data_IF_498175883076
#
_entry.id   IF_498175883076
#
_cell.length_a   1.000
_cell.length_b   1.000
_cell.length_c   1.000
_cell.angle_alpha   90.00
_cell.angle_beta   90.00
_cell.angle_gamma   90.00
#
_symmetry.space_group_name_H-M   'P 1'
#
loop_
_entity.id
_entity.type
_entity.pdbx_description
1 polymer ?
#
# COMPACT_ATOMS: atom_id res chain seq x y z
N UNK A 1 23.06 16.25 -19.40
CA UNK A 1 21.84 16.37 -20.31
C UNK A 1 22.31 14.88 -21.10
N UNK A 2 23.02 13.81 -21.68
CA UNK A 2 23.04 12.83 -22.03
C UNK A 2 23.78 11.84 -20.49
N UNK A 3 24.83 12.87 -20.12
CA UNK A 3 25.46 11.90 -18.87
C UNK A 3 24.28 11.76 -17.09
N UNK A 4 23.18 12.78 -17.49
CA UNK A 4 22.28 12.66 -16.05
C UNK A 4 21.37 11.06 -16.92
N UNK A 5 21.22 10.77 -17.77
CA UNK A 5 20.42 10.06 -17.91
C UNK A 5 20.95 8.40 -18.11
N UNK A 6 21.85 8.54 -18.40
CA UNK A 6 23.08 7.61 -18.26
C UNK A 6 23.46 7.11 -17.03
N UNK A 7 23.16 8.46 -15.86
CA UNK A 7 23.16 8.00 -14.79
C UNK A 7 21.99 7.42 -14.04
N UNK A 8 20.56 7.59 -14.28
CA UNK A 8 19.42 7.19 -13.99
C UNK A 8 19.13 6.11 -14.45
N UNK A 9 19.88 5.53 -16.29
CA UNK A 9 19.76 4.22 -16.40
C UNK A 9 21.06 3.22 -15.31
N UNK A 10 21.76 3.37 -15.11
CA UNK A 10 22.86 2.97 -14.39
C UNK A 10 22.09 2.83 -12.82
N UNK A 11 21.81 4.03 -12.43
CA UNK A 11 21.04 3.41 -11.13
C UNK A 11 19.52 2.68 -10.99
N UNK A 12 19.09 2.75 -12.27
CA UNK A 12 17.73 1.99 -12.72
C UNK A 12 17.87 0.70 -12.86
N UNK A 13 19.40 -0.08 -13.36
CA UNK A 13 20.20 -1.37 -13.75
C UNK A 13 20.68 -1.59 -12.66
N UNK A 14 21.38 -1.22 -11.63
CA UNK A 14 21.59 -1.25 -10.50
C UNK A 14 20.85 -1.76 -9.44
N UNK A 15 19.68 -1.52 -9.34
CA UNK A 15 17.77 -1.35 -9.00
C UNK A 15 17.75 -2.50 -9.45
N UNK A 16 17.86 -3.15 -10.64
CA UNK A 16 17.43 -4.55 -11.38
C UNK A 16 18.89 -5.80 -11.16
N UNK A 17 19.54 -5.24 -10.80
CA UNK A 17 21.13 -6.68 -10.96
C UNK A 17 21.20 -6.88 -9.33
N UNK A 18 20.84 -6.25 -8.47
CA UNK A 18 20.94 -6.72 -6.67
C UNK A 18 22.77 -6.47 -6.60
N UNK A 19 23.54 -6.20 -7.17
CA UNK A 19 25.16 -6.16 -7.14
C UNK A 19 25.30 -5.02 -6.23
N UNK A 20 24.93 -3.99 -5.62
CA UNK A 20 25.08 -2.60 -4.94
C UNK A 20 25.09 -3.09 -3.25
N UNK A 21 24.24 -4.21 -3.49
CA UNK A 21 24.39 -4.32 -2.23
C UNK A 21 25.00 -5.11 -1.53
N UNK A 22 26.49 -5.09 -2.59
CA UNK A 22 27.31 -6.35 -1.24
C UNK A 22 28.39 -5.70 -1.82
N UNK A 23 28.80 -4.42 -2.01
CA UNK A 23 29.79 -3.98 -2.13
C UNK A 23 30.28 -3.05 -0.52
N UNK A 24 28.73 -2.52 0.25
CA UNK A 24 28.79 -1.89 2.05
C UNK A 24 29.47 -3.10 2.59
N UNK A 25 29.55 -4.45 2.47
CA UNK A 25 29.69 -5.51 3.48
C UNK A 25 31.05 -6.56 3.37
N UNK A 26 32.32 -5.47 2.89
CA UNK A 26 33.49 -5.85 2.90
C UNK A 26 34.29 -4.88 3.95
N UNK A 27 33.97 -5.60 5.20
CA UNK A 27 34.56 -5.51 5.73
C UNK A 27 34.14 -6.05 7.27
N UNK A 28 33.81 -7.68 6.75
CA UNK A 28 33.83 -8.90 7.98
C UNK A 28 34.07 -10.15 7.02
N UNK A 29 35.49 -10.78 7.92
CA UNK A 29 36.05 -11.89 7.08
C UNK A 29 34.87 -12.91 7.26
N UNK A 30 35.16 -13.67 5.96
CA UNK A 30 34.39 -14.51 5.80
C UNK A 30 34.76 -15.90 6.52
N UNK A 31 33.61 -16.76 7.26
CA UNK A 31 33.80 -17.49 7.82
C UNK A 31 34.24 -19.13 6.74
N UNK A 32 34.97 -20.09 7.06
CA UNK A 32 35.39 -20.98 6.05
C UNK A 32 33.99 -22.18 5.64
N UNK A 33 34.40 -22.73 4.73
CA UNK A 33 33.32 -23.61 3.60
C UNK A 33 33.21 -24.98 4.63
N UNK A 34 33.52 -25.23 6.07
CA UNK A 34 33.03 -25.89 6.82
C UNK A 34 31.45 -25.28 7.55
N UNK A 35 31.27 -23.85 7.98
CA UNK A 35 30.15 -23.63 8.21
C UNK A 35 29.11 -23.27 7.39
N UNK A 36 29.25 -23.40 6.01
CA UNK A 36 28.26 -23.40 5.28
C UNK A 36 27.38 -24.78 5.08
N UNK A 37 27.46 -26.13 5.88
CA UNK A 37 26.28 -26.88 6.55
C UNK A 37 25.92 -26.84 7.84
N UNK A 38 26.11 -25.49 7.96
CA UNK A 38 26.05 -25.77 9.50
C UNK A 38 24.76 -24.56 9.67
N UNK A 39 24.05 -23.68 7.90
CA UNK A 39 22.94 -22.45 8.05
C UNK A 39 22.05 -23.63 7.21
N UNK A 40 22.44 -24.44 7.14
CA UNK A 40 21.15 -25.51 6.31
C UNK A 40 20.02 -26.11 7.27
N UNK A 41 20.49 -25.61 8.81
CA UNK A 41 19.34 -25.85 10.34
C UNK A 41 19.01 -24.62 10.57
N UNK A 42 18.24 -23.69 9.04
CA UNK A 42 17.01 -22.83 9.56
C UNK A 42 16.19 -23.97 10.45
N UNK A 43 15.84 -24.14 11.31
CA UNK A 43 14.61 -24.45 11.97
C UNK A 43 13.56 -24.52 11.16
N UNK A 44 12.96 -25.33 10.23
CA UNK A 44 11.51 -25.46 9.79
C UNK A 44 10.94 -25.15 11.41
N UNK A 45 10.13 -24.63 11.02
CA UNK A 45 8.88 -24.49 12.60
C UNK A 45 8.56 -25.98 11.85
N UNK A 46 9.06 -26.87 13.20
CA UNK A 46 8.54 -28.52 12.70
C UNK A 46 7.15 -27.94 12.61
N UNK A 47 5.93 -28.79 11.30
CA UNK A 47 5.60 -28.30 11.16
C UNK A 47 4.07 -28.52 12.27
N UNK A 48 3.75 -27.24 12.91
CA UNK A 48 2.69 -27.38 13.66
C UNK A 48 1.76 -28.39 13.97
N UNK A 49 2.17 -29.48 13.90
CA UNK A 49 1.69 -30.74 14.18
C UNK A 49 0.74 -30.30 15.18
N UNK A 50 -0.31 -30.14 15.31
CA UNK A 50 -2.12 -30.11 15.88
C UNK A 50 -1.19 -30.15 17.45
N UNK A 51 -1.21 -29.31 18.20
CA UNK A 51 -0.41 -29.44 19.93
C UNK A 51 -2.14 -29.61 20.15
N UNK A 52 -2.38 -30.72 20.52
CA UNK A 52 -3.98 -30.77 20.51
C UNK A 52 -3.64 -30.43 22.26
N UNK A 53 -4.28 -29.40 22.19
CA UNK A 53 -4.57 -28.64 23.72
C UNK A 53 -5.76 -29.70 24.20
N UNK A 54 -5.32 -30.27 25.07
CA UNK A 54 -6.23 -31.19 26.07
C UNK A 54 -7.73 -29.80 26.07
N UNK A 55 -8.62 -29.93 25.33
CA UNK A 55 -10.03 -29.28 26.10
C UNK A 55 -10.10 -30.27 27.10
N UNK A 56 -11.14 -29.08 27.54
CA UNK A 56 -11.88 -29.69 28.94
C UNK A 56 -13.16 -30.42 28.33
N UNK A 57 -13.56 -31.22 29.57
CA UNK A 57 -14.45 -32.62 29.45
C UNK A 57 -15.77 -31.33 28.57
N UNK A 58 -16.09 -30.07 28.89
CA UNK A 58 -17.04 -28.90 28.80
C UNK A 58 -17.16 -28.61 27.40
N UNK A 59 -16.68 -29.12 26.11
CA UNK A 59 -16.21 -28.07 25.23
C UNK A 59 -17.68 -28.35 24.14
N UNK A 60 -18.27 -27.30 23.75
CA UNK A 60 -19.07 -27.55 22.64
C UNK A 60 -18.93 -28.12 21.47
N UNK A 61 -18.28 -28.57 21.07
CA UNK A 61 -17.71 -29.48 20.21
C UNK A 61 -17.19 -28.42 18.61
N UNK A 62 -17.17 -27.29 18.87
CA UNK A 62 -16.87 -26.49 17.55
C UNK A 62 -15.47 -26.39 17.57
N UNK A 63 -14.82 -26.81 16.18
CA UNK A 63 -13.57 -26.69 15.42
C UNK A 63 -13.46 -25.46 14.93
N UNK A 64 -12.77 -24.17 14.95
CA UNK A 64 -12.33 -23.28 14.29
C UNK A 64 -10.98 -23.29 13.66
N UNK A 65 -11.15 -22.72 12.13
CA UNK A 65 -9.66 -23.25 11.49
C UNK A 65 -8.83 -21.31 11.23
N UNK A 66 -9.07 -20.73 11.83
CA UNK A 66 -8.64 -19.33 11.89
C UNK A 66 -7.20 -19.20 10.54
N UNK A 67 -7.29 -18.53 9.39
CA UNK A 67 -6.15 -18.25 8.75
C UNK A 67 -5.55 -16.68 8.64
N UNK A 68 -4.22 -16.18 9.29
CA UNK A 68 -3.99 -14.60 8.27
C UNK A 68 -3.96 -14.78 7.20
N UNK A 69 -4.30 -14.18 6.82
CA UNK A 69 -4.11 -13.09 4.93
C UNK A 69 -3.36 -12.52 5.11
N UNK A 70 -3.24 -11.59 6.10
CA UNK A 70 -2.77 -10.07 5.65
C UNK A 70 -1.64 -9.70 7.37
N UNK A 71 -0.22 -10.33 7.60
CA UNK A 71 0.29 -10.34 8.33
C UNK A 71 1.13 -8.68 8.57
N UNK A 72 1.48 -7.93 7.52
CA UNK A 72 1.78 -7.44 7.32
C UNK A 72 0.53 -5.84 6.88
N UNK A 73 0.26 -5.17 7.65
CA UNK A 73 -1.74 -4.43 7.70
C UNK A 73 -1.18 -2.71 6.94
N UNK A 74 -1.26 -3.03 5.82
CA UNK A 74 -0.67 -1.12 5.01
C UNK A 74 -2.01 -0.39 5.52
N UNK A 75 -1.69 0.13 6.42
CA UNK A 75 -2.67 1.54 7.02
C UNK A 75 -3.10 2.56 6.57
N UNK A 76 -1.85 2.89 5.80
CA UNK A 76 -2.17 4.16 4.51
C UNK A 76 -3.36 4.02 3.78
N UNK A 77 -3.49 2.60 3.30
CA UNK A 77 -4.50 2.26 2.13
C UNK A 77 -5.49 0.92 2.72
N UNK A 78 -5.46 0.68 4.17
CA UNK A 78 -6.40 0.00 4.79
C UNK A 78 -7.88 0.15 4.40
N UNK A 79 -8.50 1.38 4.38
CA UNK A 79 -9.95 1.53 4.12
C UNK A 79 -10.26 1.52 2.56
N UNK A 80 -9.35 1.64 1.91
CA UNK A 80 -9.77 1.19 0.30
C UNK A 80 -9.28 -0.36 0.23
N UNK A 81 -9.28 -1.33 1.16
CA UNK A 81 -9.29 -2.91 1.05
C UNK A 81 -10.82 -3.28 0.68
N UNK A 82 -11.03 -4.47 0.91
CA UNK A 82 -12.68 -5.32 1.11
C UNK A 82 -12.59 -6.65 1.65
N UNK A 83 -13.26 -7.15 2.09
CA UNK A 83 -13.01 -8.55 2.42
C UNK A 83 -13.12 -9.57 1.53
N UNK A 84 -13.72 -9.54 0.78
CA UNK A 84 -13.42 -10.12 -0.87
C UNK A 84 -12.59 -10.16 -1.34
N UNK A 85 -11.73 -9.52 -1.48
CA UNK A 85 -10.52 -9.69 -2.27
C UNK A 85 -9.23 -9.39 -1.37
N UNK A 86 -9.10 -8.67 -0.53
CA UNK A 86 -8.09 -8.41 0.62
C UNK A 86 -8.59 -8.89 1.60
N UNK A 87 -8.72 -9.94 2.34
CA UNK A 87 -8.90 -9.98 3.39
C UNK A 87 -7.70 -10.23 4.95
N UNK A 88 -7.93 -9.87 6.00
CA UNK A 88 -7.09 -10.11 6.80
C UNK A 88 -7.14 -11.22 7.36
N UNK A 89 -8.48 -11.72 7.77
CA UNK A 89 -8.07 -13.39 8.18
C UNK A 89 -9.46 -14.02 7.41
N UNK A 90 -9.19 -15.43 6.94
CA UNK A 90 -9.93 -16.34 6.49
C UNK A 90 -10.12 -17.44 7.66
N UNK A 91 -11.47 -18.00 8.24
CA UNK A 91 -11.85 -18.66 8.77
C UNK A 91 -13.08 -19.58 8.31
N UNK A 92 -12.29 -21.19 8.75
CA UNK A 92 -13.64 -22.09 8.32
C UNK A 92 -14.16 -22.79 9.81
N UNK A 93 -15.32 -22.70 10.19
CA UNK A 93 -15.91 -23.66 11.41
C UNK A 93 -16.54 -25.06 11.17
N UNK A 94 -16.45 -25.87 11.76
CA UNK A 94 -17.27 -27.50 11.87
C UNK A 94 -17.33 -27.62 13.72
N UNK A 95 -18.98 -27.84 12.98
CA UNK A 95 -19.68 -28.69 14.37
C UNK A 95 -19.22 -30.01 14.65
N UNK A 96 -18.75 -30.66 15.32
CA UNK A 96 -19.08 -31.78 16.08
C UNK A 96 -20.31 -32.46 16.21
N UNK A 97 -20.68 -34.07 16.64
CA UNK A 97 -21.65 -34.53 16.74
C UNK A 97 -21.74 -34.10 18.55
N UNK A 98 -21.99 -33.69 18.96
CA UNK A 98 -22.65 -33.53 20.79
C UNK A 98 -23.05 -34.72 20.89
N UNK A 99 -22.79 -35.31 22.02
CA UNK A 99 -22.77 -36.90 22.69
C UNK A 99 -23.79 -36.23 23.59
N UNK A 100 -23.85 -34.84 23.58
CA UNK A 100 -24.93 -34.57 25.07
C UNK A 100 -26.55 -33.84 24.37
N UNK A 101 -27.32 -34.67 24.77
CA UNK A 101 -28.70 -34.89 24.32
C UNK A 101 -29.50 -33.99 24.49
N UNK A 102 -29.01 -32.67 25.56
CA UNK A 102 -29.73 -31.39 26.47
C UNK A 102 -29.77 -30.34 25.11
N UNK A 103 -28.78 -30.63 23.87
CA UNK A 103 -29.09 -29.61 22.66
C UNK A 103 -30.42 -30.60 21.87
N UNK A 104 -31.65 -29.97 22.07
CA UNK A 104 -32.49 -31.18 21.04
C UNK A 104 -32.46 -31.09 19.44
N UNK A 105 -31.57 -32.48 18.79
CA UNK A 105 -31.71 -32.50 17.47
C UNK A 105 -31.60 -31.63 16.77
N UNK A 106 -30.71 -30.29 16.49
CA UNK A 106 -30.38 -29.68 15.98
C UNK A 106 -29.52 -30.35 14.63
N UNK A 107 -29.64 -30.92 13.41
CA UNK A 107 -28.97 -30.58 12.84
C UNK A 107 -27.77 -29.94 12.68
N UNK A 108 -27.62 -28.16 12.67
CA UNK A 108 -26.97 -27.45 12.69
C UNK A 108 -26.79 -26.62 13.61
N UNK A 109 -25.55 -26.24 14.29
CA UNK A 109 -25.31 -25.05 15.07
C UNK A 109 -24.94 -23.58 14.74
N UNK A 110 -25.61 -22.39 15.50
CA UNK A 110 -25.50 -21.00 15.39
C UNK A 110 -23.97 -20.58 15.88
N UNK A 111 -23.08 -19.98 14.55
CA UNK A 111 -21.87 -19.59 15.27
C UNK A 111 -21.68 -18.04 14.77
N UNK A 112 -21.36 -17.95 15.83
CA UNK A 112 -20.61 -16.22 16.15
C UNK A 112 -18.73 -15.94 15.92
N UNK A 113 -18.67 -15.69 14.71
CA UNK A 113 -17.26 -15.56 14.45
C UNK A 113 -16.66 -14.15 14.77
N UNK A 114 -15.74 -13.69 15.70
CA UNK A 114 -15.28 -12.00 15.89
C UNK A 114 -14.13 -11.84 15.32
N UNK A 115 -13.89 -11.20 14.84
CA UNK A 115 -12.12 -10.76 14.54
C UNK A 115 -11.94 -9.20 14.82
N UNK A 116 -11.16 -8.79 16.02
CA UNK A 116 -10.54 -7.41 15.70
C UNK A 116 -9.36 -7.12 16.29
N UNK A 117 -8.41 -5.92 15.62
CA UNK A 117 -7.46 -5.96 16.01
C UNK A 117 -7.04 -5.08 17.61
N UNK A 118 -6.24 -5.41 18.63
CA UNK A 118 -6.98 -5.05 19.83
C UNK A 118 -6.27 -3.39 19.56
N UNK A 119 -6.72 -2.57 20.53
CA UNK A 119 -6.67 -1.40 20.35
C UNK A 119 -7.06 -0.64 18.96
N UNK A 120 -6.78 -1.46 18.40
CA UNK A 120 -6.74 -0.63 16.53
C UNK A 120 -8.25 -0.87 15.54
N UNK A 121 -8.65 -1.77 15.96
CA UNK A 121 -9.93 -1.78 15.22
C UNK A 121 -11.38 -1.86 16.07
N UNK A 122 -12.49 -1.59 15.09
CA UNK A 122 -13.38 -2.33 15.72
C UNK A 122 -13.60 -3.59 15.10
N UNK A 123 -14.64 -4.28 15.75
CA UNK A 123 -15.32 -5.54 15.79
C UNK A 123 -15.83 -6.03 14.20
N UNK A 124 -15.41 -7.03 13.29
CA UNK A 124 -15.58 -7.38 12.29
C UNK A 124 -16.30 -8.86 12.76
N UNK A 125 -17.60 -8.75 12.75
CA UNK A 125 -18.25 -10.22 13.23
C UNK A 125 -19.69 -10.92 11.96
N UNK A 126 -19.10 -12.05 11.74
CA UNK A 126 -20.03 -12.95 11.21
C UNK A 126 -20.62 -14.14 12.05
N UNK A 127 -21.70 -14.23 11.56
CA UNK A 127 -22.81 -15.34 12.20
C UNK A 127 -23.44 -15.91 10.75
N UNK A 128 -23.38 -17.51 11.39
CA UNK A 128 -23.85 -18.42 10.44
C UNK A 128 -23.44 -19.53 11.28
N UNK A 129 -24.90 -20.45 9.97
CA UNK A 129 -25.50 -21.65 10.58
C UNK A 129 -24.02 -23.12 9.78
N UNK A 130 -23.44 -23.65 10.95
CA UNK A 130 -22.74 -25.10 10.84
C UNK A 130 -23.62 -26.29 11.02
N UNK A 131 -23.94 -26.49 9.68
CA UNK A 131 -24.42 -28.25 9.87
C UNK A 131 -23.62 -29.09 10.28
N UNK A 132 -24.28 -29.92 11.01
CA UNK A 132 -23.20 -30.63 11.97
C UNK A 132 -22.79 -32.16 11.19
N UNK A 133 -21.15 -31.87 11.55
CA UNK A 133 -20.53 -32.83 10.66
C UNK A 133 -20.07 -32.56 9.39
N UNK A 134 -20.28 -31.21 8.74
CA UNK A 134 -20.03 -30.15 7.58
C UNK A 134 -18.79 -29.12 8.19
N UNK A 135 -17.76 -28.69 7.31
CA UNK A 135 -17.04 -27.67 7.67
C UNK A 135 -17.38 -26.55 6.70
N UNK A 136 -17.85 -25.04 7.23
CA UNK A 136 -18.88 -23.68 7.23
C UNK A 136 -17.63 -23.56 5.48
N UNK A 137 -18.86 -23.24 4.77
CA UNK A 137 -18.10 -22.27 3.65
C UNK A 137 -16.39 -21.02 4.21
N UNK A 138 -15.85 -20.74 3.84
CA UNK A 138 -14.84 -19.74 4.47
C UNK A 138 -15.58 -18.44 4.91
N UNK A 139 -15.12 -18.08 5.59
CA UNK A 139 -15.35 -16.42 6.27
C UNK A 139 -14.38 -15.38 6.08
N UNK A 140 -14.64 -14.32 5.41
CA UNK A 140 -14.06 -13.35 5.20
C UNK A 140 -13.86 -12.26 5.79
N UNK A 141 -13.13 -11.72 6.80
CA UNK A 141 -13.35 -10.73 8.03
C UNK A 141 -11.79 -9.99 7.84
N UNK A 142 -12.27 -8.14 7.68
CA UNK A 142 -11.53 -7.64 7.37
C UNK A 142 -12.44 -6.52 8.56
N UNK A 143 -11.43 -6.25 10.12
CA UNK A 143 -12.18 -5.34 10.70
C UNK A 143 -11.74 -4.06 10.60
N UNK A 144 -12.80 -2.71 10.53
CA UNK A 144 -12.56 -2.06 10.25
C UNK A 144 -11.53 -1.25 11.25
N UNK A 145 -10.27 -0.20 10.62
CA UNK A 145 -9.62 0.45 11.67
C UNK A 145 -10.05 1.72 12.08
N UNK A 146 -9.75 2.26 13.43
CA UNK A 146 -9.91 3.28 13.54
C UNK A 146 -8.99 4.65 13.43
N UNK A 147 -9.52 5.33 12.63
CA UNK A 147 -8.63 6.73 11.76
C UNK A 147 -7.66 6.70 13.15
N UNK A 148 -8.37 7.69 14.08
CA UNK A 148 -7.58 8.31 15.02
C UNK A 148 -6.41 7.69 16.05
N UNK A 149 -6.72 5.94 15.51
CA UNK A 149 -5.86 5.17 16.06
C UNK A 149 -3.97 4.82 15.46
N UNK A 150 -4.84 5.02 13.85
CA UNK A 150 -3.56 5.12 13.11
C UNK A 150 -3.05 6.04 12.77
N UNK A 151 -3.23 7.12 12.45
CA UNK A 151 -3.03 8.31 12.38
C UNK A 151 -1.49 8.89 13.04
N UNK A 152 -1.14 8.65 14.05
CA UNK A 152 0.42 8.47 14.45
C UNK A 152 1.13 7.59 14.65
N UNK A 153 0.64 6.72 13.37
CA UNK A 153 2.04 5.64 13.36
C UNK A 153 2.49 5.87 12.14
N UNK A 154 3.82 6.26 12.66
CA UNK A 154 5.04 6.55 12.00
C UNK A 154 6.09 5.77 11.87
N UNK A 155 6.46 4.46 12.44
CA UNK A 155 6.93 3.18 12.37
C UNK A 155 6.19 1.92 12.74
N UNK A 156 7.08 0.75 12.00
CA UNK A 156 6.18 -0.14 11.83
C UNK A 156 6.27 -0.84 13.55
N UNK A 157 4.88 -1.09 13.87
CA UNK A 157 4.15 -0.95 15.07
C UNK A 157 3.30 -2.60 15.29
N UNK A 158 4.31 -3.36 16.20
CA UNK A 158 3.52 -4.82 16.43
C UNK A 158 1.79 -4.54 16.87
N UNK A 159 0.96 -5.21 16.20
CA UNK A 159 -0.16 -5.73 17.54
C UNK A 159 -0.72 -7.31 17.45
N UNK A 160 -1.67 -6.96 17.97
CA UNK A 160 -2.37 -8.53 17.78
C UNK A 160 -3.86 -8.64 17.45
N UNK A 161 -4.29 -9.51 16.83
CA UNK A 161 -5.28 -9.97 16.25
C UNK A 161 -6.07 -11.00 17.01
N UNK A 162 -7.25 -10.66 17.21
CA UNK A 162 -7.87 -11.45 18.39
C UNK A 162 -9.03 -12.05 17.05
N UNK A 163 -9.31 -13.37 17.50
CA UNK A 163 -10.26 -14.33 16.61
C UNK A 163 -10.85 -14.82 17.63
N UNK A 164 -12.43 -14.72 18.00
CA UNK A 164 -12.93 -15.59 19.01
C UNK A 164 -14.36 -16.38 18.44
N UNK A 165 -14.57 -17.68 18.77
CA UNK A 165 -15.81 -17.90 18.08
C UNK A 165 -16.41 -18.65 19.22
N UNK A 166 -17.33 -18.13 19.33
CA UNK A 166 -18.86 -18.09 20.22
C UNK A 166 -19.72 -19.25 19.33
N UNK A 167 -20.44 -19.78 20.12
CA UNK A 167 -21.57 -21.43 20.09
C UNK A 167 -22.54 -20.07 20.37
N UNK A 168 -23.80 -19.59 19.96
CA UNK A 168 -24.63 -19.39 20.11
C UNK A 168 -26.01 -19.98 20.83
N UNK A 169 -25.87 -21.11 20.46
CA UNK A 169 -27.15 -22.07 21.12
C UNK A 169 -26.40 -22.16 22.68
N UNK A 170 -25.12 -22.60 22.79
CA UNK A 170 -24.85 -22.53 24.11
C UNK A 170 -24.45 -21.23 24.98
N UNK A 171 -24.21 -19.81 24.54
CA UNK A 171 -23.60 -18.87 25.01
C UNK A 171 -22.29 -19.02 25.66
N UNK A 172 -21.46 -20.00 25.49
CA UNK A 172 -20.26 -20.01 25.54
C UNK A 172 -18.77 -19.67 24.29
N UNK A 173 -17.73 -19.19 24.80
CA UNK A 173 -16.81 -19.18 24.04
C UNK A 173 -16.29 -20.08 23.99
N UNK A 174 -16.22 -21.21 22.57
CA UNK A 174 -15.45 -21.96 22.80
C UNK A 174 -14.26 -21.99 22.45
N UNK A 175 -13.54 -20.47 21.55
CA UNK A 175 -12.55 -21.17 21.18
C UNK A 175 -11.87 -19.54 21.30
N UNK A 176 -10.63 -18.93 21.31
CA UNK A 176 -10.12 -17.70 21.08
C UNK A 176 -8.99 -17.69 20.99
N UNK A 177 -8.22 -17.17 19.83
CA UNK A 177 -6.97 -17.30 19.54
C UNK A 177 -6.29 -15.87 19.26
N UNK A 178 -4.83 -15.85 19.12
CA UNK A 178 -4.38 -14.79 19.41
C UNK A 178 -3.03 -14.40 17.93
N UNK A 179 -3.37 -13.87 17.06
CA UNK A 179 -2.51 -13.75 16.15
C UNK A 179 -1.18 -12.54 16.00
N UNK A 180 0.43 -12.63 15.92
CA UNK A 180 0.95 -10.89 16.13
C UNK A 180 0.28 -10.61 14.53
N UNK A 181 0.24 -9.30 14.53
CA UNK A 181 0.25 -8.59 13.56
C UNK A 181 1.83 -7.60 13.41
N UNK A 182 1.61 -6.87 12.24
CA UNK A 182 2.84 -5.92 12.18
C UNK A 182 1.98 -4.66 10.93
N UNK A 183 1.64 -3.64 11.73
CA UNK A 183 0.91 -2.40 11.29
C UNK A 183 2.07 -1.34 10.48
N UNK A 184 1.88 -1.92 9.07
CA UNK A 184 3.00 -0.20 8.40
C UNK A 184 2.45 1.15 8.86
N UNK A 185 3.84 1.98 8.96
CA UNK A 185 3.58 3.12 8.99
C UNK A 185 2.19 3.59 8.20
N UNK A 186 1.94 4.71 8.56
CA UNK A 186 0.51 5.65 7.56
C UNK A 186 1.10 6.03 6.14
N UNK A 187 2.29 6.53 6.69
CA UNK A 187 2.73 6.97 5.40
C UNK A 187 4.26 6.02 4.69
N UNK A 188 4.00 4.67 4.77
CA UNK A 188 4.47 3.93 4.03
C UNK A 188 3.72 3.58 3.02
N UNK A 189 4.17 3.87 1.43
CA UNK A 189 3.06 3.81 0.24
C UNK A 189 3.60 1.76 -0.12
N UNK A 190 2.61 1.28 0.42
CA UNK A 190 2.62 -0.20 0.24
C UNK A 190 2.31 -0.32 -1.47
N UNK A 191 3.07 -0.80 -2.18
CA UNK A 191 3.03 -1.62 -3.79
C UNK A 191 3.08 -2.70 -3.53
N UNK A 192 3.13 -3.77 -2.66
CA UNK A 192 3.27 -4.82 -2.25
C UNK A 192 2.72 -5.94 -1.16
N UNK A 193 1.56 -6.96 -1.28
CA UNK A 193 1.66 -7.54 0.27
C UNK A 193 1.64 -8.47 -0.10
N UNK A 194 2.54 -9.76 0.93
CA UNK A 194 2.47 -11.27 0.42
C UNK A 194 1.34 -12.11 1.31
N UNK A 195 0.96 -13.01 1.09
CA UNK A 195 0.08 -13.76 2.00
C UNK A 195 0.53 -14.82 2.65
N UNK A 196 0.99 -14.95 3.54
CA UNK A 196 1.60 -15.59 4.75
C UNK A 196 2.03 -16.76 4.84
N UNK A 197 0.37 -17.24 4.13
CA UNK A 197 -0.03 -19.07 3.91
C UNK A 197 0.27 -19.45 2.86
N UNK A 198 0.36 -18.63 2.04
CA UNK A 198 0.40 -19.00 0.23
C UNK A 198 1.39 -18.60 -0.38
N UNK A 199 2.24 -17.48 0.07
CA UNK A 199 3.49 -17.07 -0.61
C UNK A 199 3.00 -15.79 -2.13
N UNK A 200 1.68 -15.83 -2.18
CA UNK A 200 1.07 -15.26 -3.10
C UNK A 200 1.25 -13.83 -2.81
N UNK A 201 1.71 -12.36 -4.00
CA UNK A 201 2.18 -11.33 -3.88
C UNK A 201 0.62 -10.75 -4.54
N UNK A 202 0.19 -10.18 -3.80
CA UNK A 202 -0.76 -8.33 -4.29
C UNK A 202 -0.19 -7.57 -4.58
N UNK A 203 -0.70 -7.10 -5.61
CA UNK A 203 -0.01 -5.66 -5.84
C UNK A 203 -1.04 -4.70 -5.85
N UNK A 204 -0.35 -3.58 -5.38
CA UNK A 204 -1.76 -2.61 -4.62
C UNK A 204 -0.96 -1.11 -4.86
N UNK A 205 -0.35 -1.24 -6.21
CA UNK A 205 0.43 0.05 -6.53
C UNK A 205 -0.65 1.29 -7.37
N UNK A 206 -2.24 0.44 -7.61
CA UNK A 206 -3.06 1.33 -7.71
C UNK A 206 -3.89 2.04 -6.81
N UNK A 207 -3.42 1.86 -5.51
CA UNK A 207 -3.79 2.25 -4.27
C UNK A 207 -3.21 3.58 -4.24
N UNK A 208 -1.79 3.98 -4.30
CA UNK A 208 -1.14 5.28 -4.56
C UNK A 208 -2.09 6.35 -4.39
N UNK A 209 -2.67 6.15 -5.34
CA UNK A 209 -4.37 7.20 -5.62
C UNK A 209 -4.58 8.14 -4.07
N UNK A 210 -3.93 7.01 -2.92
CA UNK A 210 -4.92 7.60 -1.17
C UNK A 210 -3.66 8.72 -0.91
N UNK A 211 -2.51 8.54 -1.15
CA UNK A 211 -1.38 9.23 -0.66
C UNK A 211 -1.65 10.99 -1.74
N UNK A 212 -2.66 10.81 -2.75
CA UNK A 212 -2.59 12.23 -3.56
C UNK A 212 -3.75 13.06 -2.80
N UNK A 213 -3.78 13.73 -1.94
CA UNK A 213 -4.56 14.23 -0.86
C UNK A 213 -5.26 15.62 -1.26
N UNK A 214 -5.77 16.13 -2.52
CA UNK A 214 -6.18 17.23 -3.03
C UNK A 214 -6.98 18.17 -2.01
N UNK A 215 -8.17 17.47 -0.86
CA UNK A 215 -8.51 19.16 -0.47
C UNK A 215 -7.77 19.04 1.06
N UNK A 216 -6.15 18.54 1.34
CA UNK A 216 -5.84 19.28 2.83
C UNK A 216 -5.38 20.49 2.50
N UNK A 217 -5.97 21.37 3.53
CA UNK A 217 -5.69 22.87 3.64
C UNK A 217 -4.28 23.26 3.54
N UNK A 218 -3.30 22.49 3.33
CA UNK A 218 -1.91 23.42 2.63
C UNK A 218 -2.15 23.17 1.28
N UNK A 219 -2.59 22.24 0.80
CA UNK A 219 -2.62 22.11 -0.77
C UNK A 219 -3.70 23.34 -1.09
N UNK A 220 -4.69 23.22 -0.62
CA UNK A 220 -5.15 24.39 -0.61
C UNK A 220 -4.82 25.95 -0.94
N UNK A 221 -4.45 26.30 0.34
CA UNK A 221 -3.09 27.36 0.59
C UNK A 221 -2.15 27.62 -0.55
N UNK A 222 -1.94 26.84 -0.45
CA UNK A 222 -0.36 26.72 -2.21
C UNK A 222 -0.89 26.98 -3.43
N UNK A 223 -2.21 26.96 -3.56
CA UNK A 223 -2.59 27.12 -4.79
C UNK A 223 -2.88 28.87 -4.59
N UNK A 224 -3.15 29.20 -3.59
CA UNK A 224 -3.19 31.11 -3.76
C UNK A 224 -1.71 31.01 -4.19
N UNK A 225 -0.55 30.58 -3.47
CA UNK A 225 0.29 31.22 -3.86
C UNK A 225 0.95 30.92 -4.98
N UNK A 226 0.60 29.71 -5.98
CA UNK A 226 0.70 29.73 -7.62
C UNK A 226 -0.62 30.82 -8.81
N UNK A 227 -1.25 30.76 -7.92
CA UNK A 227 -2.15 31.37 -8.74
C UNK A 227 -1.61 33.28 -8.65
N UNK A 228 -1.12 33.35 -7.23
CA UNK A 228 -0.42 34.98 -7.18
C UNK A 228 0.70 35.16 -7.89
N UNK A 229 1.83 34.43 -8.69
CA UNK A 229 2.73 34.50 -9.55
C UNK A 229 2.02 34.70 -10.72
N UNK A 230 0.83 33.97 -11.23
CA UNK A 230 0.40 34.49 -12.92
C UNK A 230 0.04 36.08 -12.84
N UNK A 231 -0.14 36.56 -13.93
CA UNK A 231 -0.45 37.98 -14.79
C UNK A 231 -1.98 38.16 -14.36
N UNK A 232 -2.73 37.22 -14.19
CA UNK A 232 -4.57 37.21 -13.70
C UNK A 232 -4.53 37.12 -12.15
N UNK A 233 -3.93 36.54 -11.31
CA UNK A 233 -3.86 36.70 -10.30
C UNK A 233 -4.85 35.35 -9.57
N UNK A 234 -5.24 34.26 -11.15
CA UNK A 234 -5.73 33.34 -11.04
C UNK A 234 -5.66 31.89 -11.58
N UNK A 235 -6.12 30.74 -10.58
CA UNK A 235 -6.20 29.52 -11.50
C UNK A 235 -7.45 29.13 -11.81
N UNK A 236 -8.14 28.60 -12.52
CA UNK A 236 -9.34 28.25 -13.26
C UNK A 236 -9.48 27.32 -13.71
N UNK A 237 -8.92 26.02 -13.02
CA UNK A 237 -9.23 24.69 -13.66
C UNK A 237 -9.21 24.46 -14.88
N UNK A 238 -10.04 23.55 -15.51
CA UNK A 238 -10.16 23.15 -16.46
C UNK A 238 -10.76 23.85 -17.63
N UNK A 239 -10.48 25.78 -17.02
CA UNK A 239 -11.42 26.36 -18.07
C UNK A 239 -10.18 26.93 -18.26
N UNK A 240 -9.16 26.72 -18.22
CA UNK A 240 -8.19 27.45 -18.73
C UNK A 240 -6.84 26.11 -19.17
N UNK A 241 -5.80 26.73 -19.69
CA UNK A 241 -4.82 25.68 -20.45
C UNK A 241 -4.10 25.00 -19.09
N UNK A 242 -4.43 23.64 -18.99
CA UNK A 242 -3.70 22.98 -17.68
C UNK A 242 -2.13 22.88 -18.09
N UNK A 243 -1.46 23.21 -18.97
CA UNK A 243 -0.14 23.19 -18.82
C UNK A 243 0.25 24.54 -18.35
N UNK A 244 -0.18 25.77 -18.65
CA UNK A 244 0.12 26.78 -17.78
C UNK A 244 -0.30 26.97 -16.49
N UNK A 245 -1.38 26.46 -16.03
CA UNK A 245 -1.48 26.32 -14.67
C UNK A 245 -0.36 25.28 -14.16
N UNK A 246 -0.26 23.93 -14.46
CA UNK A 246 1.02 23.54 -14.05
C UNK A 246 2.62 23.83 -13.91
N UNK A 247 2.37 24.97 -15.15
CA UNK A 247 3.49 25.97 -15.19
C UNK A 247 3.56 26.77 -13.76
N UNK A 248 2.23 27.61 -13.11
CA UNK A 248 2.66 28.30 -12.29
C UNK A 248 2.87 27.49 -11.09
N UNK A 249 2.37 26.13 -10.97
CA UNK A 249 1.90 25.27 -10.34
C UNK A 249 4.18 25.16 -9.77
N UNK A 250 4.24 24.58 -10.80
CA UNK A 250 6.05 24.30 -11.05
C UNK A 250 7.20 25.76 -10.60
N UNK A 251 6.85 26.73 -11.05
CA UNK A 251 7.41 27.77 -10.49
C UNK A 251 7.43 28.05 -9.14
N UNK A 252 6.07 28.11 -8.39
CA UNK A 252 5.66 28.29 -7.10
C UNK A 252 6.72 27.45 -6.23
N UNK A 253 6.13 25.82 -6.56
CA UNK A 253 6.92 24.93 -5.59
C UNK A 253 8.64 25.05 -5.72
N UNK A 254 9.17 25.58 -7.23
CA UNK A 254 10.27 25.81 -7.37
C UNK A 254 10.93 26.71 -6.34
N UNK A 255 10.20 28.12 -6.46
CA UNK A 255 10.18 29.69 -5.85
C UNK A 255 10.08 29.83 -5.00
N UNK A 256 8.87 29.33 -4.25
CA UNK A 256 8.15 30.11 -2.92
C UNK A 256 8.71 29.28 -1.99
N UNK A 257 7.95 27.38 -2.42
CA UNK A 257 8.34 26.36 -1.42
C UNK A 257 9.77 26.00 -1.48
N UNK A 258 10.48 26.23 -2.55
CA UNK A 258 11.95 25.75 -2.39
C UNK A 258 12.36 24.69 -2.41
N UNK A 259 11.41 23.31 -2.71
CA UNK A 259 11.53 22.31 -2.02
C UNK A 259 12.41 21.77 -3.19
N UNK A 260 13.20 20.98 -2.35
CA UNK A 260 14.84 20.15 -2.67
C UNK A 260 14.52 18.32 -2.68
N UNK A 261 15.26 17.80 -3.60
CA UNK A 261 15.30 16.41 -3.36
C UNK A 261 15.90 16.06 -2.47
N UNK A 262 15.14 15.12 -2.32
CA UNK A 262 15.86 14.36 -0.59
C UNK A 262 15.45 12.81 -0.73
N UNK A 263 15.99 11.80 -1.19
CA UNK A 263 15.44 10.22 -0.81
C UNK A 263 15.98 9.80 0.12
N UNK A 264 14.61 9.83 0.89
CA UNK A 264 14.45 8.70 2.52
C UNK A 264 13.38 8.60 2.33
N UNK A 265 13.52 6.71 1.57
CA UNK A 265 12.74 5.87 1.20
C UNK A 265 12.15 4.82 2.74
N UNK A 266 13.47 4.58 3.50
CA UNK A 266 13.31 3.77 4.57
C UNK A 266 12.03 3.41 5.27
N UNK A 267 12.01 2.39 5.05
CA UNK A 267 10.73 1.77 5.67
C UNK A 267 10.81 0.62 6.42
N UNK A 268 10.39 0.10 7.51
CA UNK A 268 11.26 -0.81 8.52
C UNK A 268 10.00 -2.11 7.82
N UNK A 269 9.49 -2.46 6.45
CA UNK A 269 9.10 -3.58 6.38
C UNK A 269 10.11 -4.46 5.61
N UNK A 270 9.70 -5.50 6.51
CA UNK A 270 10.75 -6.76 6.07
C UNK A 270 10.52 -7.11 4.56
N UNK A 271 11.56 -7.50 4.01
CA UNK A 271 11.27 -8.04 2.68
C UNK A 271 10.47 -8.91 1.78
N UNK A 272 10.12 -9.65 3.07
CA UNK A 272 9.65 -11.21 3.11
C UNK A 272 7.70 -11.02 2.85
N UNK A 273 7.53 -9.41 3.81
CA UNK A 273 6.19 -9.34 4.00
C UNK A 273 5.57 -8.58 3.20
N UNK A 274 5.77 -6.76 2.75
CA UNK A 274 5.29 -6.15 2.14
C UNK A 274 6.26 -5.33 1.33
N UNK A 275 6.36 -4.75 0.31
CA UNK A 275 7.50 -4.50 -0.50
C UNK A 275 6.76 -2.68 -0.69
N UNK A 276 7.44 -1.44 -0.49
CA UNK A 276 6.97 -0.16 -0.31
C UNK A 276 8.16 0.79 -0.34
N UNK A 277 7.37 2.13 -0.22
CA UNK A 277 8.70 2.95 0.37
C UNK A 277 7.62 4.18 1.60
N UNK A 278 8.71 4.99 2.45
CA UNK A 278 7.92 5.46 3.10
C UNK A 278 7.89 6.87 1.99
N UNK A 279 6.72 7.43 2.38
CA UNK A 279 6.63 8.65 1.07
C UNK A 279 6.28 9.63 2.20
N UNK A 280 6.73 11.36 1.82
CA UNK A 280 6.08 12.35 2.71
C UNK A 280 4.77 12.48 1.83
N UNK A 281 3.44 12.51 2.94
CA UNK A 281 2.19 13.46 2.04
C UNK A 281 2.48 14.43 1.61
N UNK A 282 1.62 14.88 0.63
CA UNK A 282 1.94 15.88 0.08
C UNK A 282 1.91 17.99 0.91
N UNK A 283 1.24 17.35 2.18
CA UNK A 283 1.31 18.61 3.08
C UNK A 283 2.42 18.49 3.64
N UNK A 284 3.41 17.66 4.08
CA UNK A 284 4.92 17.56 4.59
C UNK A 284 5.96 18.12 3.93
N UNK A 285 5.44 17.30 2.43
CA UNK A 285 6.40 18.13 1.45
C UNK A 285 6.50 19.52 1.46
N UNK A 286 5.39 20.27 1.50
CA UNK A 286 5.44 21.90 1.63
C UNK A 286 5.83 22.14 2.96
N UNK A 287 5.61 21.75 3.96
CA UNK A 287 6.39 22.16 5.43
C UNK A 287 7.48 22.09 5.26
N UNK A 288 8.41 20.56 5.09
CA UNK A 288 9.89 20.45 5.29
C UNK A 288 10.46 20.81 4.10
N UNK A 289 9.78 21.19 3.35
CA UNK A 289 10.53 22.02 1.72
C UNK A 289 11.22 20.64 1.15
N UNK A 290 11.24 19.17 1.10
CA UNK A 290 11.97 18.74 0.22
C UNK A 290 10.78 16.99 0.04
N UNK A 291 11.39 16.63 -1.32
CA UNK A 291 10.39 15.23 -1.70
C UNK A 291 11.70 14.73 -2.24
N UNK A 292 11.10 13.20 -2.40
CA UNK A 292 11.95 12.09 -3.74
C UNK A 292 10.90 11.98 -4.90
N UNK A 293 11.48 11.61 -6.01
CA UNK A 293 10.49 11.09 -6.82
C UNK A 293 8.79 10.89 -6.44
N UNK A 294 8.40 10.53 -5.96
CA UNK A 294 7.03 9.74 -5.45
C UNK A 294 6.62 10.92 -4.42
N UNK A 295 6.85 11.21 -3.65
CA UNK A 295 6.96 12.25 -3.03
C UNK A 295 6.13 13.42 -3.73
N UNK A 296 7.34 13.84 -4.74
CA UNK A 296 6.98 15.43 -5.64
C UNK A 296 6.03 14.89 -6.48
N UNK A 297 5.87 13.72 -7.20
CA UNK A 297 4.39 13.32 -8.02
C UNK A 297 3.19 12.98 -7.40
N UNK A 298 3.39 12.85 -6.23
CA UNK A 298 1.84 13.07 -5.33
C UNK A 298 1.77 14.18 -4.84
N UNK A 299 2.93 14.97 -4.44
CA UNK A 299 2.43 16.32 -4.05
C UNK A 299 1.94 17.10 -5.78
N UNK A 300 2.62 16.90 -6.65
CA UNK A 300 2.01 17.34 -8.18
C UNK A 300 0.63 17.32 -8.48
N UNK A 301 0.70 15.70 -8.62
CA UNK A 301 -1.02 15.29 -8.69
C UNK A 301 -1.92 16.17 -7.98
N UNK A 302 -1.66 15.99 -6.34
CA UNK A 302 -2.33 16.53 -5.63
C UNK A 302 -3.10 18.07 -5.93
N UNK A 303 -1.84 19.16 -6.46
CA UNK A 303 -2.00 20.63 -6.36
C UNK A 303 -2.93 20.56 -8.15
N UNK A 304 -2.96 19.66 -8.69
CA UNK A 304 -3.27 19.60 -10.50
C UNK A 304 -4.69 19.22 -10.18
N UNK A 305 -4.89 17.93 -9.06
CA UNK A 305 -6.64 17.18 -8.89
C UNK A 305 -7.39 18.31 -7.97
N UNK A 306 -6.71 18.97 -7.18
CA UNK A 306 -7.36 20.33 -6.71
C UNK A 306 -7.86 21.14 -8.03
N UNK A 307 -7.13 21.33 -8.71
CA UNK A 307 -7.73 22.28 -9.50
C UNK A 307 -8.57 22.03 -10.65
N UNK A 308 -9.05 20.44 -10.24
CA UNK A 308 -10.07 19.79 -11.27
C UNK A 308 -9.17 19.29 -11.94
N UNK A 309 -7.67 19.45 -12.85
CA UNK A 309 -7.07 18.86 -14.07
C UNK A 309 -7.15 17.75 -13.71
N UNK A 310 -7.42 16.47 -14.72
CA UNK A 310 -6.90 15.48 -15.14
C UNK A 310 -5.63 15.07 -15.05
N UNK A 311 -5.13 14.86 -13.65
CA UNK A 311 -4.01 14.02 -13.36
C UNK A 311 -3.33 12.36 -13.33
N UNK A 312 -2.21 12.12 -13.30
CA UNK A 312 -2.09 10.76 -12.98
C UNK A 312 -0.41 10.92 -11.80
N UNK A 313 -0.41 9.86 -11.40
CA UNK A 313 0.68 9.38 -11.03
C UNK A 313 1.33 8.26 -12.06
N UNK A 314 2.47 8.43 -12.62
CA UNK A 314 3.46 7.82 -13.42
C UNK A 314 4.64 7.09 -12.55
N UNK A 315 4.40 6.01 -12.54
CA UNK A 315 5.76 4.52 -11.95
C UNK A 315 6.47 4.06 -13.56
N UNK A 316 7.43 4.42 -13.28
CA UNK A 316 8.17 3.33 -14.03
C UNK A 316 9.32 2.81 -13.27
N UNK A 317 10.05 1.86 -13.63
CA UNK A 317 11.32 0.97 -13.04
C UNK A 317 12.11 1.88 -11.90
N UNK A 318 11.98 1.41 -10.90
CA UNK A 318 12.98 2.71 -9.90
C UNK A 318 12.04 4.09 -9.99
N UNK A 319 11.22 4.54 -10.57
CA UNK A 319 11.39 5.92 -10.78
C UNK A 319 9.65 6.06 -10.43
N UNK A 320 9.65 7.56 -10.27
CA UNK A 320 8.08 8.21 -10.79
C UNK A 320 8.02 9.52 -10.93
N UNK A 321 6.73 9.77 -11.84
CA UNK A 321 6.73 11.04 -12.92
C UNK A 321 5.46 11.56 -12.25
N UNK A 322 4.81 12.62 -12.75
CA UNK A 322 3.75 13.33 -12.90
C UNK A 322 2.87 13.70 -13.61
N UNK A 323 1.69 13.21 -14.42
CA UNK A 323 1.03 13.31 -15.76
C UNK A 323 0.15 14.42 -15.22
N UNK A 324 -0.55 15.32 -17.29
CA UNK A 324 -1.60 15.66 -16.87
C UNK A 324 -2.45 16.19 -18.27
N UNK A 325 -3.37 15.68 -18.56
CA UNK A 325 -4.20 16.05 -19.87
C UNK A 325 -4.19 17.53 -20.06
N UNK A 326 -3.37 17.44 -21.70
CA UNK A 326 -3.43 18.77 -21.89
C UNK A 326 -4.22 19.10 -23.31
N UNK A 327 -5.25 18.09 -23.69
CA UNK A 327 -5.43 17.66 -24.96
C UNK A 327 -6.27 16.17 -25.14
N UNK A 328 -7.61 15.94 -25.78
CA UNK A 328 -8.15 14.63 -25.85
C UNK A 328 -7.49 13.32 -26.30
N UNK A 329 -7.50 12.23 -25.66
CA UNK A 329 -7.00 10.68 -26.57
C UNK A 329 -5.76 10.84 -25.70
N UNK A 330 -5.01 9.65 -25.33
CA UNK A 330 -3.81 8.87 -25.11
C UNK A 330 -2.28 10.12 -25.57
N UNK A 331 -2.43 10.72 -26.71
CA UNK A 331 -1.57 11.90 -27.29
C UNK A 331 -2.19 13.15 -26.49
N UNK A 332 -2.62 13.18 -25.53
CA UNK A 332 -3.35 14.33 -24.85
C UNK A 332 -2.32 14.23 -23.62
N UNK A 333 -1.93 13.26 -23.39
CA UNK A 333 -1.36 13.44 -22.00
C UNK A 333 0.25 14.05 -21.81
N UNK A 334 0.72 15.10 -21.20
CA UNK A 334 2.16 15.63 -20.63
C UNK A 334 2.86 14.99 -19.34
N UNK A 335 4.25 15.00 -19.13
CA UNK A 335 5.04 14.65 -18.37
C UNK A 335 5.75 15.23 -17.92
N UNK A 336 5.63 15.53 -16.24
CA UNK A 336 7.14 16.12 -15.75
C UNK A 336 7.81 15.37 -14.57
N UNK A 337 8.85 15.31 -14.95
CA UNK A 337 10.20 15.06 -14.07
C UNK A 337 10.42 15.94 -12.53
N UNK A 338 9.82 15.01 -11.97
CA UNK A 338 9.70 16.33 -10.32
C UNK A 338 11.04 16.59 -9.78
N UNK A 339 12.01 15.59 -9.67
CA UNK A 339 13.12 15.86 -9.21
C UNK A 339 13.88 16.62 -9.65
N UNK A 340 14.09 17.14 -11.34
CA UNK A 340 14.42 18.90 -11.68
C UNK A 340 14.06 19.80 -11.07
N UNK A 341 12.37 19.99 -9.89
CA UNK A 341 12.34 21.58 -9.10
C UNK A 341 13.39 21.76 -8.88
N UNK A 342 14.14 21.67 -8.29
CA UNK A 342 15.28 22.17 -7.18
C UNK A 342 16.39 23.10 -8.34
N UNK A 343 16.53 23.27 -9.59
CA UNK A 343 17.63 23.22 -10.84
C UNK A 343 17.38 23.55 -12.33
N UNK A 344 15.76 23.02 -12.32
CA UNK A 344 15.42 23.14 -14.47
C UNK A 344 14.34 24.07 -14.42
N UNK A 345 14.14 24.41 -15.48
CA UNK A 345 13.10 25.10 -15.52
C UNK A 345 12.15 24.37 -16.20
N UNK A 346 10.46 24.35 -16.02
CA UNK A 346 9.45 23.30 -16.15
C UNK A 346 9.56 22.93 -17.92
N UNK A 347 9.99 23.74 -19.13
CA UNK A 347 10.21 23.03 -20.30
C UNK A 347 11.27 22.24 -20.29
N UNK A 348 12.25 22.45 -19.43
CA UNK A 348 13.07 21.27 -19.06
C UNK A 348 12.59 20.09 -18.48
N UNK A 349 12.11 19.86 -17.61
CA UNK A 349 11.43 18.88 -16.66
C UNK A 349 10.14 18.47 -17.01
N UNK A 350 9.63 18.83 -18.09
CA UNK A 350 8.69 18.78 -18.69
C UNK A 350 8.81 17.88 -20.14
N UNK A 351 10.18 18.18 -20.99
CA UNK A 351 11.36 17.42 -21.91
C UNK A 351 11.29 15.91 -20.95
N UNK A 352 12.02 16.20 -20.12
CA UNK A 352 12.71 14.93 -19.41
C UNK A 352 11.75 13.82 -19.24
N UNK A 353 10.81 14.29 -18.65
CA UNK A 353 9.63 13.91 -18.15
C UNK A 353 8.51 12.97 -19.33
N UNK A 354 8.30 13.91 -20.43
CA UNK A 354 7.84 12.52 -21.84
C UNK A 354 9.09 12.18 -22.40
N UNK A 355 10.40 12.25 -22.62
CA UNK A 355 11.66 11.21 -22.78
C UNK A 355 11.21 10.76 -22.19
N UNK A 356 11.19 10.08 -20.82
CA UNK A 356 11.21 9.00 -20.27
C UNK A 356 9.66 8.26 -19.97
N UNK A 357 9.04 8.83 -20.21
CA UNK A 357 7.84 8.21 -20.00
C UNK A 357 7.37 7.21 -21.67
N UNK A 358 7.76 8.16 -22.99
CA UNK A 358 7.92 7.49 -23.77
C UNK A 358 8.65 6.09 -24.29
N UNK A 359 10.31 6.57 -23.30
CA UNK A 359 11.18 5.22 -23.31
C UNK A 359 10.60 4.20 -22.58
N UNK A 360 9.70 4.24 -21.79
CA UNK A 360 9.16 2.96 -20.52
C UNK A 360 7.80 2.91 -21.46
N UNK A 361 7.08 3.24 -22.17
CA UNK A 361 5.96 3.09 -23.11
C UNK A 361 6.31 2.16 -24.12
N UNK A 362 7.17 2.44 -25.07
CA UNK A 362 8.03 1.82 -26.05
C UNK A 362 8.82 0.33 -25.65
N UNK A 363 9.32 0.51 -24.42
CA UNK A 363 9.91 -1.17 -23.89
C UNK A 363 8.71 -1.64 -23.33
N UNK A 364 7.68 -1.51 -22.84
CA UNK A 364 6.20 -2.50 -22.37
C UNK A 364 5.81 -2.60 -23.74
N UNK A 365 5.73 -2.07 -25.03
CA UNK A 365 5.15 -2.44 -25.80
C UNK A 365 5.98 -3.55 -26.85
N UNK A 366 7.30 -3.35 -26.73
CA UNK A 366 8.32 -4.03 -27.40
C UNK A 366 8.36 -5.68 -26.75
N UNK A 367 8.82 -5.30 -25.52
CA UNK A 367 8.82 -6.66 -24.60
C UNK A 367 7.47 -7.77 -24.47
N UNK A 368 6.68 -7.74 -25.42
CA UNK A 368 5.49 -7.96 -25.36
C UNK A 368 4.86 -8.36 -23.80
N UNK A 369 5.41 -7.65 -22.63
CA UNK A 369 5.19 -8.03 -21.42
C UNK A 369 3.68 -7.86 -21.12
N UNK A 370 3.57 -8.50 -19.49
CA UNK A 370 2.48 -8.25 -19.20
C UNK A 370 2.17 -6.88 -18.62
N UNK A 371 0.70 -6.01 -19.48
CA UNK A 371 -0.13 -4.58 -19.06
C UNK A 371 0.83 -3.98 -17.48
N UNK A 372 1.25 -2.79 -17.67
CA UNK A 372 2.09 -2.53 -16.28
C UNK A 372 3.06 -2.49 -16.34
N UNK A 373 3.63 -4.20 -16.55
CA UNK A 373 5.07 -4.44 -16.07
C UNK A 373 6.58 -3.31 -16.44
N UNK A 374 6.33 -2.42 -16.65
CA UNK A 374 8.04 -1.23 -17.29
C UNK A 374 6.65 0.24 -17.32
N UNK A 375 5.08 0.80 -17.36
CA UNK A 375 5.05 1.71 -17.34
C UNK A 375 2.95 1.74 -16.68
N UNK A 376 3.40 2.41 -15.22
CA UNK A 376 2.11 2.30 -14.57
C UNK A 376 1.63 4.09 -14.86
N UNK A 377 0.22 4.44 -15.43
CA UNK A 377 0.03 5.11 -15.41
C UNK A 377 -1.73 5.66 -14.32
N UNK A 378 -0.91 5.95 -13.30
CA UNK A 378 -2.36 6.02 -12.07
C UNK A 378 -3.21 6.44 -12.56
N UNK A 379 -4.49 7.15 -13.29
CA UNK A 379 -5.00 8.43 -13.63
C UNK A 379 -5.86 8.57 -13.07
N UNK A 380 -6.08 9.59 -12.21
CA UNK A 380 -6.54 9.77 -10.88
C UNK A 380 -8.20 9.42 -10.80
N UNK A 381 -8.76 10.03 -11.91
CA UNK A 381 -10.06 10.38 -12.20
C UNK A 381 -10.55 8.87 -12.26
N UNK A 382 -9.77 7.78 -13.23
CA UNK A 382 -9.83 5.99 -12.79
C UNK A 382 -10.16 5.96 -11.77
N UNK A 383 -8.97 6.17 -10.78
CA UNK A 383 -8.82 5.92 -9.37
C UNK A 383 -9.94 6.04 -8.64
N UNK A 384 -10.33 7.34 -8.95
CA UNK A 384 -11.60 8.05 -8.33
C UNK A 384 -13.08 7.46 -8.59
N UNK A 385 -13.14 7.04 -9.78
CA UNK A 385 -14.43 6.28 -10.40
C UNK A 385 -14.55 4.77 -9.56
N UNK A 386 -13.19 4.16 -8.94
CA UNK A 386 -13.10 2.96 -8.42
C UNK A 386 -13.25 3.27 -6.84
N UNK A 387 -13.47 4.17 -6.53
CA UNK A 387 -13.66 4.53 -4.79
C UNK A 387 -12.08 4.55 -4.57
N UNK A 388 -11.63 4.88 -4.80
CA UNK A 388 -9.87 4.93 -4.73
C UNK A 388 -9.83 6.37 -4.28
N UNK A 389 -10.17 6.72 -2.70
CA UNK A 389 -10.60 7.65 -2.01
C UNK A 389 -8.96 8.50 -1.28
N UNK A 390 -8.66 9.81 -1.00
CA UNK A 390 -7.55 10.06 -0.76
C UNK A 390 -7.15 9.52 1.03
N UNK A 391 -6.27 9.63 1.23
CA UNK A 391 -5.66 9.15 2.90
C UNK A 391 -6.45 10.10 3.65
N UNK A 392 -7.20 9.69 4.70
CA UNK A 392 -8.20 10.34 5.87
C UNK A 392 -7.74 10.96 7.01
#
# INVERSE_FOLDING_TARGET
>A
AERDLVDAEAQAARATSGEDAEAAGREAAAPSPAMRSAVTRSAQPAGAGERGTTRGVETTGLAVKPRVRMEYVPTGIYHLLSPAVDPLLECTVKAARSGDSRHGGRNARRVRVTAYIEDYSARAVETLEVPVGQESAPILLLPTLFPDRISSLYELTRATLNVLAEDLDSQKVEEHHTYPLWLLARNAATFEIRNPTTGEIRDLRHLLGAYVTPNHPAIQRFLQVAASRRSEHRLAGRLENPTAQAQAIYDALQHEAAIVYVNSTLTFNPTLGAQGQRVRLPHECLAEKQANCLDGSLLFASLLEALGLAAAVVLVPGHALVGWQSGAGENGWRYLETTMLANQEFDAATKAGADLALLYQKRQTEAGAPAHSWFYRLELSDLRSRRITPLA
#
